data_IF_353216263738
#
_entry.id   IF_353216263738
#
_cell.length_a   1.000
_cell.length_b   1.000
_cell.length_c   1.000
_cell.angle_alpha   90.00
_cell.angle_beta   90.00
_cell.angle_gamma   90.00
#
_symmetry.space_group_name_H-M   'P 1'
#
loop_
_entity.id
_entity.type
_entity.pdbx_description
1 polymer ?
#
# COMPACT_ATOMS: atom_id res chain seq x y z
N UNK A 1 7.43 9.15 -13.88
CA UNK A 1 6.81 8.24 -12.50
C UNK A 1 6.58 9.23 -11.40
N UNK A 2 5.03 9.42 -11.58
CA UNK A 2 4.34 9.39 -10.61
C UNK A 2 4.52 8.84 -9.22
N UNK A 3 3.91 9.77 -8.21
CA UNK A 3 4.27 9.07 -7.21
C UNK A 3 3.26 9.42 -5.21
N UNK A 4 3.22 8.85 -4.65
CA UNK A 4 2.53 10.00 -3.53
C UNK A 4 3.78 9.09 -2.42
N UNK A 5 4.10 9.82 -1.13
CA UNK A 5 4.74 9.82 -0.08
C UNK A 5 3.48 9.69 1.08
N UNK A 6 3.70 8.57 1.76
CA UNK A 6 2.67 8.23 3.05
C UNK A 6 3.46 7.60 3.60
N UNK A 7 2.84 8.08 5.25
CA UNK A 7 3.42 7.49 6.11
C UNK A 7 1.90 7.30 7.39
N UNK A 8 2.66 5.22 7.75
CA UNK A 8 1.82 5.06 8.98
C UNK A 8 2.47 5.25 9.94
N UNK A 9 2.30 5.96 11.49
CA UNK A 9 2.86 5.80 12.75
C UNK A 9 4.45 6.34 12.16
N UNK A 10 4.63 7.26 11.90
CA UNK A 10 6.37 7.41 11.25
C UNK A 10 6.73 6.78 10.31
N UNK A 11 6.56 5.31 9.83
CA UNK A 11 7.02 5.07 9.25
C UNK A 11 6.69 5.19 7.75
N UNK A 12 7.18 5.57 6.79
CA UNK A 12 7.07 6.55 5.79
C UNK A 12 7.11 5.57 4.13
N UNK A 13 6.75 5.40 3.20
CA UNK A 13 7.21 4.66 1.69
C UNK A 13 6.94 6.05 1.02
N UNK A 14 7.61 5.41 -0.72
CA UNK A 14 7.27 6.25 -1.87
C UNK A 14 6.39 5.20 -2.38
N UNK A 15 4.74 5.30 -2.42
CA UNK A 15 3.69 4.58 -3.27
C UNK A 15 4.13 4.49 -4.68
N UNK A 16 3.84 4.20 -5.10
CA UNK A 16 3.60 4.09 -7.23
C UNK A 16 2.69 3.22 -7.42
N UNK A 17 1.60 3.53 -8.48
CA UNK A 17 0.67 2.96 -9.01
C UNK A 17 0.70 2.42 -9.92
N UNK A 18 1.30 1.13 -10.30
CA UNK A 18 1.52 0.35 -10.87
C UNK A 18 0.32 -0.16 -11.87
N UNK A 19 -0.86 0.40 -11.72
CA UNK A 19 -1.77 0.53 -13.02
C UNK A 19 -1.43 1.82 -14.12
N UNK A 20 -0.75 2.38 -14.15
CA UNK A 20 -0.46 3.36 -14.60
C UNK A 20 0.88 3.41 -15.23
N UNK A 21 1.55 3.22 -13.83
CA UNK A 21 3.35 3.42 -14.42
C UNK A 21 3.85 1.36 -14.14
N UNK A 22 4.89 1.48 -15.04
CA UNK A 22 5.77 0.67 -15.02
C UNK A 22 6.77 0.78 -14.43
N UNK A 23 7.55 -0.05 -13.47
CA UNK A 23 8.85 -0.03 -13.17
C UNK A 23 9.30 -1.54 -13.38
N UNK A 24 10.49 -0.80 -13.78
CA UNK A 24 11.53 -2.43 -14.53
C UNK A 24 12.43 -2.63 -13.36
N UNK A 25 12.77 -1.73 -12.50
CA UNK A 25 13.84 -2.35 -11.48
C UNK A 25 13.49 -1.77 -10.43
N UNK A 26 12.24 -2.20 -9.42
CA UNK A 26 11.90 -1.97 -8.22
C UNK A 26 13.11 -1.60 -6.93
N UNK A 27 13.83 -2.78 -6.88
CA UNK A 27 14.89 -2.96 -5.84
C UNK A 27 15.36 -2.01 -6.22
N UNK A 28 16.35 -1.41 -7.20
CA UNK A 28 16.98 -0.31 -7.73
C UNK A 28 16.43 0.84 -7.30
N UNK A 29 15.15 0.65 -7.89
CA UNK A 29 14.74 2.16 -7.44
C UNK A 29 13.95 2.65 -6.42
N UNK A 30 13.99 1.88 -5.40
CA UNK A 30 14.00 1.83 -4.11
C UNK A 30 14.97 2.47 -3.14
N UNK A 31 16.40 1.77 -3.75
CA UNK A 31 17.42 2.26 -3.12
C UNK A 31 17.84 4.01 -3.56
N UNK A 32 17.39 4.11 -4.53
CA UNK A 32 17.23 5.51 -5.18
C UNK A 32 16.19 6.71 -4.53
N UNK A 33 15.22 6.12 -4.18
CA UNK A 33 13.84 6.98 -4.03
C UNK A 33 14.42 7.06 -2.37
N UNK A 34 14.59 6.29 -1.83
CA UNK A 34 14.68 6.18 -0.15
C UNK A 34 16.36 6.94 0.50
N UNK A 35 16.66 7.27 -0.66
CA UNK A 35 18.04 8.38 -0.18
C UNK A 35 16.99 9.37 0.59
N UNK A 36 17.40 9.50 1.90
CA UNK A 36 16.91 11.10 2.33
C UNK A 36 17.79 12.32 2.08
N UNK A 37 18.67 11.81 1.86
CA UNK A 37 20.12 13.38 2.05
C UNK A 37 19.88 13.79 -0.11
N UNK A 38 19.81 12.83 -0.87
CA UNK A 38 19.76 13.36 -2.21
C UNK A 38 18.82 13.35 -2.89
N UNK A 39 17.40 12.55 -2.39
CA UNK A 39 16.50 11.93 -2.93
C UNK A 39 14.60 12.63 -2.33
N UNK A 40 14.07 11.79 -2.58
CA UNK A 40 12.41 12.03 -1.27
C UNK A 40 12.73 11.34 -0.50
N UNK A 41 13.81 10.58 0.40
CA UNK A 41 13.45 10.19 1.23
C UNK A 41 12.64 8.87 2.42
N UNK A 42 12.56 8.02 2.33
CA UNK A 42 11.76 7.01 2.76
C UNK A 42 12.06 5.67 3.37
N UNK A 43 11.35 4.84 3.92
CA UNK A 43 11.81 3.76 4.89
C UNK A 43 12.07 2.63 3.39
N UNK A 44 11.42 2.69 2.06
CA UNK A 44 11.10 1.89 1.48
C UNK A 44 10.24 2.80 0.21
N UNK A 45 10.25 1.86 -0.35
CA UNK A 45 9.22 2.04 -1.90
C UNK A 45 8.07 0.61 -1.92
N UNK A 46 7.02 1.50 -2.04
CA UNK A 46 5.21 0.42 -2.43
C UNK A 46 5.28 0.19 -3.68
N UNK A 47 4.63 -0.38 -3.95
CA UNK A 47 4.45 -0.72 -5.22
C UNK A 47 2.59 -1.46 -5.13
N UNK A 48 1.72 -0.29 -6.06
CA UNK A 48 0.36 -0.82 -5.79
C UNK A 48 -0.04 -1.67 -6.96
N UNK A 49 -0.24 -3.18 -6.95
CA UNK A 49 0.08 -3.36 -8.71
C UNK A 49 -1.48 -4.18 -8.63
N UNK A 50 -2.06 -4.60 -9.85
CA UNK A 50 -2.93 -5.54 -9.95
C UNK A 50 -2.51 -6.64 -9.52
N UNK A 51 -4.18 -7.42 -8.90
CA UNK A 51 -3.83 -7.95 -8.50
C UNK A 51 -4.55 -9.56 -9.27
N UNK A 52 -4.51 -11.25 -8.94
CA UNK A 52 -5.35 -11.73 -9.79
C UNK A 52 -5.80 -12.46 -8.57
N UNK A 53 -5.89 -12.01 -7.46
CA UNK A 53 -6.44 -13.16 -5.64
C UNK A 53 -7.12 -12.17 -4.86
N UNK A 54 -7.19 -10.79 -5.08
CA UNK A 54 -7.57 -9.90 -4.27
C UNK A 54 -7.77 -8.74 -5.06
N UNK A 55 -8.04 -7.41 -4.23
CA UNK A 55 -8.54 -6.11 -5.01
C UNK A 55 -7.21 -5.21 -5.36
N UNK A 56 -6.06 -5.61 -4.74
CA UNK A 56 -4.83 -4.86 -5.34
C UNK A 56 -3.73 -6.01 -4.50
N UNK A 57 -2.79 -6.12 -5.16
CA UNK A 57 -1.38 -6.17 -4.62
C UNK A 57 -0.21 -5.44 -3.99
N UNK A 58 0.12 -5.34 -3.00
CA UNK A 58 1.31 -4.51 -2.21
C UNK A 58 2.72 -5.64 -2.70
N UNK A 59 3.66 -4.68 -3.04
CA UNK A 59 5.01 -5.20 -3.07
C UNK A 59 5.71 -4.18 -2.35
N UNK A 60 6.41 -4.33 -1.46
CA UNK A 60 7.59 -3.90 -0.61
C UNK A 60 8.75 -3.86 -0.75
N UNK A 61 9.44 -2.77 -0.96
CA UNK A 61 10.61 -3.35 -1.19
C UNK A 61 11.82 -2.27 0.11
N UNK A 62 12.36 -2.27 0.74
CA UNK A 62 13.09 -2.03 1.71
C UNK A 62 13.97 -0.51 0.99
N UNK A 63 14.97 0.36 1.92
CA UNK A 63 15.67 1.48 1.06
C UNK A 63 17.16 0.06 0.66
N UNK A 64 17.54 -1.17 1.42
CA UNK A 64 18.27 -1.48 0.61
C UNK A 64 17.80 -2.35 -0.71
N UNK A 65 16.67 -2.33 -0.85
CA UNK A 65 16.24 -2.98 -2.23
C UNK A 65 15.89 -4.58 -2.18
N UNK A 66 16.23 -5.01 -0.87
CA UNK A 66 15.59 -6.07 -0.34
C UNK A 66 13.75 -5.84 -0.22
N UNK A 67 13.08 -6.77 -0.98
CA UNK A 67 11.74 -7.35 -1.24
C UNK A 67 11.08 -7.62 0.13
N UNK A 68 10.34 -6.76 0.99
CA UNK A 68 9.50 -7.61 2.02
C UNK A 68 8.35 -8.02 1.96
N UNK A 69 8.03 -9.61 2.93
CA UNK A 69 6.91 -10.30 2.52
C UNK A 69 5.76 -9.30 2.77
N UNK A 70 5.40 -8.25 3.93
CA UNK A 70 4.60 -7.72 4.58
C UNK A 70 4.71 -6.38 5.15
N UNK A 71 4.75 -5.51 5.43
CA UNK A 71 4.45 -4.04 6.30
C UNK A 71 2.75 -3.97 7.12
N UNK A 72 2.38 -3.62 7.84
CA UNK A 72 1.30 -3.29 8.55
C UNK A 72 1.07 -2.16 8.56
N UNK A 73 1.94 -0.98 8.36
CA UNK A 73 1.97 0.48 8.56
C UNK A 73 1.97 0.35 7.06
N UNK A 74 2.57 0.22 5.99
CA UNK A 74 2.39 0.04 4.47
C UNK A 74 1.07 -0.13 3.80
N UNK A 75 0.54 -1.25 4.86
CA UNK A 75 -0.77 -1.57 3.77
C UNK A 75 -2.20 -1.09 4.22
N UNK A 76 -2.18 0.25 5.32
CA UNK A 76 -2.88 0.96 6.02
C UNK A 76 -2.86 2.47 4.48
N UNK A 77 -1.78 2.54 3.90
CA UNK A 77 -1.96 3.40 3.06
C UNK A 77 -1.77 2.80 2.02
N UNK A 78 -1.73 1.69 1.26
CA UNK A 78 -2.21 1.00 0.25
C UNK A 78 -3.88 0.87 0.26
N UNK A 79 -4.57 0.40 1.69
CA UNK A 79 -5.86 0.59 1.40
C UNK A 79 -6.41 1.91 1.06
N UNK A 80 -5.83 2.79 1.72
CA UNK A 80 -6.10 3.87 1.64
C UNK A 80 -6.00 4.89 0.42
N UNK A 81 -4.63 4.68 -0.24
CA UNK A 81 -4.58 4.62 -1.87
C UNK A 81 -5.74 4.31 -2.68
N UNK A 82 -6.19 3.24 -2.73
CA UNK A 82 -6.75 2.15 -3.59
C UNK A 82 -8.38 2.42 -3.73
N UNK A 83 -8.24 2.37 -2.30
CA UNK A 83 -9.77 3.28 -2.16
C UNK A 83 -10.15 4.83 -2.87
N UNK A 84 -9.74 5.79 -2.30
CA UNK A 84 -9.54 7.06 -2.58
C UNK A 84 -8.83 7.20 -4.48
N UNK A 85 -8.37 6.39 -5.04
CA UNK A 85 -8.29 6.42 -6.42
C UNK A 85 -9.29 5.41 -7.32
N UNK A 86 -10.15 4.48 -6.28
CA UNK A 86 -11.13 4.09 -7.20
C UNK A 86 -10.33 2.67 -7.77
N UNK A 87 -9.24 2.27 -7.52
CA UNK A 87 -8.36 1.22 -8.02
C UNK A 87 -9.12 -0.17 -7.81
N UNK A 88 -9.77 -0.07 -6.60
CA UNK A 88 -10.85 -1.65 -6.15
C UNK A 88 -12.09 -0.69 -5.73
N UNK A 89 -13.21 -1.76 -5.96
CA UNK A 89 -14.42 -1.68 -5.02
C UNK A 89 -14.16 -2.09 -3.70
N UNK A 90 -14.32 -1.24 -2.51
CA UNK A 90 -14.74 -1.84 -1.47
C UNK A 90 -15.70 -3.19 -1.38
N UNK A 91 -15.27 -3.96 -0.37
CA UNK A 91 -16.51 -5.08 -0.32
C UNK A 91 -16.84 -4.59 1.18
N UNK A 92 -17.92 -5.24 1.51
CA UNK A 92 -18.71 -5.19 2.66
C UNK A 92 -18.44 -5.43 3.63
N UNK A 93 -19.37 -5.05 5.14
CA UNK A 93 -18.55 -5.30 6.56
C UNK A 93 -17.35 -6.09 7.18
N UNK A 94 -16.86 -5.09 7.53
CA UNK A 94 -15.49 -5.96 8.35
C UNK A 94 -15.82 -5.79 9.59
N UNK A 95 -15.21 -7.12 10.39
CA UNK A 95 -15.33 -6.86 12.12
C UNK A 95 -14.28 -7.51 12.82
N UNK A 96 -13.63 -7.28 13.71
CA UNK A 96 -12.27 -7.68 13.87
C UNK A 96 -13.10 -8.10 15.73
N UNK A 97 -12.73 -8.72 16.08
CA UNK A 97 -13.14 -8.95 17.84
C UNK A 97 -12.48 -7.98 18.33
N UNK A 98 -13.86 -7.90 19.50
CA UNK A 98 -12.67 -6.24 20.30
C UNK A 98 -13.26 -4.84 19.75
N UNK A 99 -12.89 -5.02 18.33
CA UNK A 99 -12.71 -3.58 17.74
C UNK A 99 -14.55 -3.27 16.91
N UNK A 100 -15.10 -2.01 17.30
CA UNK A 100 -16.22 -1.36 16.12
C UNK A 100 -15.80 -1.54 14.82
N UNK A 101 -17.26 -2.47 14.15
CA UNK A 101 -16.99 -3.03 12.94
C UNK A 101 -16.42 -1.69 12.19
N UNK A 102 -16.08 -1.91 10.44
CA UNK A 102 -15.89 -1.37 9.92
C UNK A 102 -16.91 -1.19 8.88
N UNK A 103 -17.42 -0.57 8.04
CA UNK A 103 -18.64 -0.29 6.85
C UNK A 103 -17.95 -1.09 5.77
N UNK A 104 -16.99 -0.85 5.28
CA UNK A 104 -16.45 -1.21 4.10
C UNK A 104 -14.75 -1.76 4.13
N UNK A 105 -14.47 -2.65 3.64
CA UNK A 105 -13.24 -3.27 3.54
C UNK A 105 -11.98 -3.52 2.37
N UNK A 106 -11.31 -3.68 2.34
CA UNK A 106 -10.51 -4.21 0.83
C UNK A 106 -9.71 -5.31 1.43
N UNK A 107 -9.62 -6.29 0.19
CA UNK A 107 -8.79 -7.60 0.28
C UNK A 107 -7.45 -7.24 -0.18
N UNK A 108 -6.23 -7.07 0.29
CA UNK A 108 -4.78 -6.86 -0.34
C UNK A 108 -4.09 -8.32 -0.38
N UNK A 109 -3.42 -8.34 -1.47
CA UNK A 109 -2.64 -9.58 -1.40
C UNK A 109 -1.06 -9.05 -1.11
N UNK A 110 -0.37 -9.59 -0.58
CA UNK A 110 0.89 -9.41 -0.12
C UNK A 110 1.72 -10.45 -0.19
N UNK A 111 3.28 -10.23 0.02
CA UNK A 111 4.22 -11.27 -0.15
C UNK A 111 4.04 -12.75 0.61
N UNK A 112 2.91 -12.34 2.03
CA UNK A 112 2.26 -13.52 3.22
C UNK A 112 0.87 -14.08 2.76
N UNK A 113 0.71 -14.18 1.67
CA UNK A 113 -0.95 -14.08 1.52
C UNK A 113 -1.86 -13.06 1.38
N UNK A 114 -3.27 -13.36 1.23
CA UNK A 114 -4.10 -12.25 1.09
C UNK A 114 -4.91 -11.57 2.89
N UNK A 115 -4.33 -10.41 3.06
CA UNK A 115 -5.12 -10.01 3.94
C UNK A 115 -6.49 -9.18 3.80
N UNK A 116 -7.36 -8.91 4.87
CA UNK A 116 -8.17 -8.26 4.49
C UNK A 116 -8.53 -6.85 5.64
N UNK A 117 -8.67 -5.82 5.28
CA UNK A 117 -8.64 -4.19 6.03
C UNK A 117 -9.80 -3.61 5.61
N UNK A 118 -10.14 -3.44 7.55
CA UNK A 118 -11.24 -2.42 7.35
C UNK A 118 -10.96 -0.95 7.10
N UNK A 119 -12.20 -0.58 6.54
CA UNK A 119 -12.39 0.76 6.08
C UNK A 119 -13.12 1.63 7.08
N UNK A 120 -12.72 2.81 7.16
CA UNK A 120 -13.90 3.73 8.22
C UNK A 120 -13.75 4.58 7.00
N UNK A 121 -14.91 4.89 6.75
CA UNK A 121 -14.96 5.99 5.22
C UNK A 121 -16.29 6.90 6.03
N UNK A 122 -15.30 8.29 6.15
CA UNK A 122 -16.96 9.36 6.63
C UNK A 122 -17.40 9.05 4.92
N UNK A 123 -18.07 8.79 5.16
CA UNK A 123 -19.64 8.52 4.36
C UNK A 123 -19.88 10.56 4.22
N UNK A 124 -19.69 11.12 2.75
CA UNK A 124 -19.86 12.15 2.66
C UNK A 124 -21.59 12.06 2.97
N UNK A 125 -22.26 12.69 3.53
CA UNK A 125 -23.57 13.61 3.28
C UNK A 125 -23.36 13.89 1.82
#
# INVERSE_FOLDING_TARGET
MRFSKMHGLGNDYVYVNCFEEKIEDPAKLAQIVSDRHFSIGADGLILICPSKKADVWMRIFNADGSEAEMCGNGIRCVAKYAYEHKLAKASGAFSVPGQPPCPASLNIETGNGVLTVGLITDTMT
#
